data_IF_698711290204
#
_entry.id   IF_698711290204
#
_cell.length_a   1.000
_cell.length_b   1.000
_cell.length_c   1.000
_cell.angle_alpha   90.00
_cell.angle_beta   90.00
_cell.angle_gamma   90.00
#
_symmetry.space_group_name_H-M   'P 1'
#
loop_
_entity.id
_entity.type
_entity.pdbx_description
1 polymer ?
#
# COMPACT_ATOMS: atom_id res chain seq x y z
N UNK A 1 44.72 32.08 11.02
CA UNK A 1 43.21 31.62 11.86
C UNK A 1 42.15 31.21 10.34
N UNK A 2 42.35 29.80 9.44
CA UNK A 2 41.88 29.39 8.38
C UNK A 2 42.23 28.44 7.45
N UNK A 3 41.86 27.35 8.51
CA UNK A 3 41.73 25.83 8.33
C UNK A 3 40.45 25.25 8.13
N UNK A 4 39.12 25.83 8.76
CA UNK A 4 38.23 25.74 9.10
C UNK A 4 37.07 25.89 7.99
N UNK A 5 37.45 27.05 6.57
CA UNK A 5 36.78 27.08 5.83
C UNK A 5 36.60 26.50 4.63
N UNK A 6 37.44 25.18 4.84
CA UNK A 6 37.18 24.01 3.59
C UNK A 6 36.19 22.51 3.31
N UNK A 7 35.21 23.11 4.82
CA UNK A 7 34.54 21.75 4.93
C UNK A 7 32.86 22.84 4.67
N UNK A 8 32.62 23.57 3.64
CA UNK A 8 31.44 24.04 3.49
C UNK A 8 30.90 23.62 2.02
N UNK A 9 31.38 22.68 1.43
CA UNK A 9 30.54 21.85 0.59
C UNK A 9 29.40 20.72 0.62
N UNK A 10 28.38 21.08 0.69
CA UNK A 10 27.23 20.62 0.98
C UNK A 10 27.44 19.09 1.41
N UNK A 11 26.93 19.00 2.89
CA UNK A 11 27.47 17.67 3.36
C UNK A 11 26.99 16.24 2.53
N UNK A 12 27.71 15.47 2.54
CA UNK A 12 27.60 14.62 1.78
C UNK A 12 26.29 13.75 2.78
N UNK A 13 26.04 14.03 3.95
CA UNK A 13 25.45 13.41 5.00
C UNK A 13 24.07 13.88 4.95
N UNK A 14 23.66 15.21 4.59
CA UNK A 14 22.31 15.77 4.36
C UNK A 14 21.55 14.95 3.36
N UNK A 15 22.72 14.44 2.28
CA UNK A 15 22.02 14.01 0.72
C UNK A 15 21.47 12.70 1.09
N UNK A 16 22.78 11.63 1.65
CA UNK A 16 22.37 10.71 2.15
C UNK A 16 21.39 10.43 3.62
N UNK A 17 21.41 11.15 4.24
CA UNK A 17 19.60 11.40 4.86
C UNK A 17 18.53 11.76 4.13
N UNK A 18 18.49 12.47 3.33
CA UNK A 18 17.35 12.35 2.52
C UNK A 18 17.04 11.24 1.81
N UNK A 19 17.87 10.49 0.98
CA UNK A 19 17.89 9.36 0.55
C UNK A 19 17.64 8.08 0.92
N UNK A 20 18.10 7.90 2.66
CA UNK A 20 17.73 7.04 3.37
C UNK A 20 16.05 7.11 3.57
N UNK A 21 15.45 8.58 3.93
CA UNK A 21 14.11 8.97 4.44
C UNK A 21 13.12 8.67 3.48
N UNK A 22 13.42 8.65 1.73
CA UNK A 22 13.27 7.97 0.74
C UNK A 22 12.98 6.57 0.40
N UNK A 23 13.99 5.86 1.09
CA UNK A 23 14.09 4.52 0.77
C UNK A 23 13.05 4.12 1.55
N UNK A 24 12.89 4.68 3.05
CA UNK A 24 12.07 4.08 4.33
C UNK A 24 11.17 4.77 3.97
N UNK A 25 10.17 5.59 3.30
CA UNK A 25 8.79 5.43 2.42
C UNK A 25 8.16 4.37 1.73
N UNK A 26 9.63 4.38 0.74
CA UNK A 26 9.35 3.38 -0.32
C UNK A 26 9.17 1.64 -0.07
N UNK A 27 10.01 1.39 1.07
CA UNK A 27 9.79 0.15 1.75
C UNK A 27 8.59 -0.21 2.51
N UNK A 28 7.89 1.00 3.12
CA UNK A 28 6.75 0.20 4.24
C UNK A 28 5.60 0.45 3.46
N UNK A 29 5.50 0.67 2.06
CA UNK A 29 3.70 0.73 1.16
C UNK A 29 3.87 -0.01 0.43
N UNK A 30 4.84 -0.41 -0.10
CA UNK A 30 4.45 -1.43 -1.63
C UNK A 30 4.30 -2.60 -1.33
N UNK A 31 3.24 -3.38 -1.43
CA UNK A 31 2.79 -4.37 -1.77
C UNK A 31 2.67 -4.74 -3.09
N UNK A 32 3.28 -5.79 -3.78
CA UNK A 32 3.62 -6.38 -4.83
C UNK A 32 2.80 -6.14 -5.56
N UNK A 33 1.97 -6.05 -6.69
CA UNK A 33 1.00 -6.00 -7.36
C UNK A 33 0.65 -7.38 -7.65
N UNK A 34 1.84 -8.18 -7.43
CA UNK A 34 1.06 -9.76 -7.55
C UNK A 34 0.60 -9.67 -6.64
N UNK A 35 0.86 -9.65 -5.55
CA UNK A 35 0.08 -10.20 -3.89
C UNK A 35 -0.88 -8.98 -3.72
N UNK A 36 -1.05 -8.28 -4.16
CA UNK A 36 -2.72 -7.58 -4.00
C UNK A 36 -3.42 -8.45 -5.26
N UNK A 37 -2.92 -8.83 -6.29
CA UNK A 37 -3.86 -9.69 -7.05
C UNK A 37 -4.07 -11.19 -6.73
N UNK A 38 -3.37 -11.89 -5.77
CA UNK A 38 -3.18 -12.79 -5.52
C UNK A 38 -4.35 -12.94 -4.57
N UNK A 39 -4.28 -12.12 -3.18
CA UNK A 39 -5.04 -11.51 -2.26
C UNK A 39 -6.34 -11.22 -2.90
N UNK A 40 -6.42 -10.12 -3.63
CA UNK A 40 -7.65 -10.21 -3.90
C UNK A 40 -8.97 -11.51 -5.24
N UNK A 41 -7.86 -12.42 -5.12
CA UNK A 41 -8.24 -13.73 -6.16
C UNK A 41 -8.94 -14.70 -5.06
N UNK A 42 -8.07 -14.69 -4.45
CA UNK A 42 -8.63 -15.57 -2.56
C UNK A 42 -9.78 -14.71 -2.24
N UNK A 43 -10.11 -13.27 -1.54
CA UNK A 43 -10.84 -13.00 -0.87
C UNK A 43 -12.28 -13.25 -1.95
N UNK A 44 -12.32 -13.31 -3.38
CA UNK A 44 -13.18 -13.20 -4.39
C UNK A 44 -13.74 -15.05 -4.22
N UNK A 45 -12.91 -16.19 -4.37
CA UNK A 45 -13.04 -17.61 -4.25
C UNK A 45 -13.86 -17.41 -2.84
N UNK A 46 -13.61 -17.17 -1.80
CA UNK A 46 -14.18 -17.39 -0.83
C UNK A 46 -15.70 -16.63 -0.78
N UNK A 47 -15.79 -15.48 -1.10
CA UNK A 47 -17.05 -14.51 -1.43
C UNK A 47 -18.05 -15.45 -2.29
N UNK A 48 -17.28 -16.09 -3.33
CA UNK A 48 -18.26 -16.86 -4.56
C UNK A 48 -18.98 -17.85 -4.10
N UNK A 49 -18.72 -18.77 -2.87
CA UNK A 49 -19.17 -19.68 -2.06
C UNK A 49 -20.01 -19.27 -2.09
N UNK A 50 -20.71 -18.00 -1.63
CA UNK A 50 -21.68 -17.39 -0.78
C UNK A 50 -22.69 -16.70 -1.48
N UNK A 51 -22.08 -16.01 -2.73
CA UNK A 51 -22.69 -15.01 -3.00
C UNK A 51 -21.96 -15.28 -4.47
N UNK A 52 -22.96 -14.45 -5.84
CA UNK A 52 -22.62 -14.55 -7.08
C UNK A 52 -21.98 -12.87 -7.58
N UNK A 53 -20.81 -13.08 -7.97
CA UNK A 53 -19.98 -11.69 -8.28
C UNK A 53 -19.78 -11.45 -9.76
N UNK A 54 -20.12 -10.14 -10.15
CA UNK A 54 -19.21 -10.04 -11.24
C UNK A 54 -17.83 -9.81 -10.59
N UNK A 55 -16.79 -9.89 -11.79
CA UNK A 55 -15.39 -9.87 -11.65
C UNK A 55 -14.91 -8.72 -12.17
N UNK A 56 -15.76 -8.64 -13.15
CA UNK A 56 -15.48 -7.00 -13.85
C UNK A 56 -15.83 -6.19 -13.37
N UNK A 57 -16.37 -5.58 -12.66
CA UNK A 57 -16.20 -4.14 -11.86
C UNK A 57 -15.98 -4.37 -10.59
N UNK A 58 -15.00 -4.85 -10.19
CA UNK A 58 -14.29 -5.06 -8.78
C UNK A 58 -13.12 -4.07 -8.65
N UNK A 59 -13.36 -2.90 -7.95
CA UNK A 59 -12.35 -1.68 -7.72
C UNK A 59 -11.71 -2.22 -6.12
N UNK A 60 -10.07 -1.79 -6.27
CA UNK A 60 -9.41 -2.39 -5.19
C UNK A 60 -8.19 -0.91 -4.85
N UNK A 61 -8.60 -0.27 -3.42
CA UNK A 61 -7.28 0.80 -3.36
C UNK A 61 -6.96 0.17 -2.31
N UNK A 62 -5.85 0.91 -2.24
CA UNK A 62 -4.48 0.74 -1.23
C UNK A 62 -5.07 2.49 -0.58
N UNK A 63 -5.19 2.55 0.40
CA UNK A 63 -5.48 4.06 1.46
C UNK A 63 -4.31 4.16 2.43
N UNK A 64 -3.93 5.22 3.06
CA UNK A 64 -3.60 5.42 3.98
C UNK A 64 -4.00 5.67 5.35
N UNK A 65 -4.34 5.32 6.31
CA UNK A 65 -4.98 5.94 7.09
C UNK A 65 -4.00 6.97 7.91
N UNK A 66 -4.62 8.19 7.75
CA UNK A 66 -3.48 9.00 8.82
C UNK A 66 -3.89 9.23 10.58
N UNK A 67 -5.27 8.54 10.46
CA UNK A 67 -6.13 9.06 11.90
C UNK A 67 -5.71 8.38 12.99
N UNK A 68 -4.77 7.10 13.08
CA UNK A 68 -4.27 7.00 14.30
C UNK A 68 -3.21 5.88 14.39
N UNK A 69 -2.32 7.09 15.04
CA UNK A 69 -0.95 6.79 15.91
C UNK A 69 -0.04 5.60 15.55
N UNK A 70 0.29 5.74 13.79
CA UNK A 70 0.75 4.80 13.33
C UNK A 70 0.44 4.58 11.32
N UNK A 71 1.54 5.44 10.61
CA UNK A 71 0.72 5.16 9.11
C UNK A 71 0.24 3.78 8.86
N UNK A 72 -1.16 3.63 8.99
CA UNK A 72 -1.24 1.91 8.57
C UNK A 72 -2.08 2.14 7.43
N UNK A 73 -1.41 1.24 6.49
CA UNK A 73 -2.12 1.13 4.90
C UNK A 73 -3.50 0.12 5.14
N UNK A 74 -4.60 0.52 4.89
CA UNK A 74 -5.73 -0.27 4.55
C UNK A 74 -5.99 -0.29 2.89
N UNK A 75 -6.68 -1.84 2.92
CA UNK A 75 -7.05 -2.26 1.54
C UNK A 75 -8.56 -2.36 1.30
N UNK A 76 -9.04 -0.98 0.86
CA UNK A 76 -10.76 -1.44 0.55
C UNK A 76 -10.96 -1.55 -0.95
N UNK A 77 -11.85 -2.78 -0.75
CA UNK A 77 -12.42 -3.25 -1.95
C UNK A 77 -14.04 -3.02 -2.04
N UNK A 78 -14.51 -2.21 -3.12
CA UNK A 78 -15.64 -2.44 -3.71
C UNK A 78 -15.98 -3.50 -4.48
N UNK A 79 -17.05 -4.47 -3.98
CA UNK A 79 -16.99 -5.85 -4.89
C UNK A 79 -18.74 -5.80 -5.07
N UNK A 80 -19.18 -5.84 -6.45
CA UNK A 80 -20.89 -5.44 -6.59
C UNK A 80 -21.08 -6.93 -6.52
N UNK A 81 -22.25 -7.31 -6.15
CA UNK A 81 -23.23 -8.25 -6.00
C UNK A 81 -24.14 -8.53 -6.67
N UNK A 82 -23.94 -9.70 -7.29
CA UNK A 82 -25.22 -9.80 -8.57
C UNK A 82 -26.78 -10.67 -7.30
N UNK A 83 -26.63 -11.32 -6.55
CA UNK A 83 -26.87 -12.39 -6.06
C UNK A 83 -26.14 -13.15 -4.93
N UNK A 84 -27.47 -13.23 -3.72
CA UNK A 84 -26.73 -13.83 -2.75
C UNK A 84 -27.09 -15.14 -2.68
N UNK A 85 -26.49 -16.35 -2.21
CA UNK A 85 -26.99 -17.81 -2.49
C UNK A 85 -27.23 -18.00 -1.27
N UNK A 86 -29.08 -18.12 -0.75
CA UNK A 86 -29.24 -18.81 0.23
C UNK A 86 -29.42 -19.76 0.18
N UNK A 87 -28.79 -21.18 0.72
CA UNK A 87 -29.38 -21.74 1.29
C UNK A 87 -30.07 -22.13 1.96
N UNK A 88 -31.20 -22.46 1.01
CA UNK A 88 -32.50 -22.95 2.11
C UNK A 88 -32.45 -24.31 2.51
#
# INVERSE_FOLDING_TARGET
MDLFKMFSKQSSKDVAKERLRLILIHDRCDMSKEVLDNIKDDILKVLSKYMEIDRSEIDVKMTNSEELTGNSAALVASIPIKKVKYNK
#
